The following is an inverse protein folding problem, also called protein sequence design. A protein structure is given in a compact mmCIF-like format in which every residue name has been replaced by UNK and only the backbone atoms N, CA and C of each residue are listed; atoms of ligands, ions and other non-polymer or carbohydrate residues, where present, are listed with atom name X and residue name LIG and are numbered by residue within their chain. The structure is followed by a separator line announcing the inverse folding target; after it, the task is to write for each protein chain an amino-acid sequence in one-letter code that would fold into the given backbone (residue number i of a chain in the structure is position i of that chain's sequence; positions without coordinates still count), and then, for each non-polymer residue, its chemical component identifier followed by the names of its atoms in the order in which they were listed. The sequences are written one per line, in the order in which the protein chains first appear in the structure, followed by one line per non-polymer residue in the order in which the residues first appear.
data_IF_597794786304
#
_entry.id   IF_597794786304
#
_cell.length_a   1.000
_cell.length_b   1.000
_cell.length_c   1.000
_cell.angle_alpha   90.00
_cell.angle_beta   90.00
_cell.angle_gamma   90.00
#
_symmetry.space_group_name_H-M   'P 1'
#
loop_
_entity.id
_entity.type
_entity.pdbx_description
1 polymer ?
#
# COMPACT_ATOMS: atom_id res chain seq x y z
N UNK A 1 0.81 8.23 -2.99
CA UNK A 1 2.48 7.57 -3.40
C UNK A 1 2.56 7.52 -4.31
N UNK A 2 1.82 7.90 -5.37
CA UNK A 2 2.20 7.37 -6.74
C UNK A 2 2.53 8.89 -7.68
N UNK A 3 3.02 9.46 -8.86
CA UNK A 3 3.01 10.50 -9.40
C UNK A 3 1.42 10.69 -10.22
N UNK A 4 1.52 11.37 -10.91
CA UNK A 4 0.31 11.04 -11.71
C UNK A 4 1.04 10.80 -12.81
N UNK A 5 -0.37 9.65 -13.47
CA UNK A 5 -0.26 8.54 -14.20
C UNK A 5 0.54 7.28 -14.35
N UNK A 6 0.55 7.06 -13.07
CA UNK A 6 1.42 6.06 -12.77
C UNK A 6 0.66 5.36 -12.15
N UNK A 7 -0.20 4.28 -12.28
CA UNK A 7 -1.20 3.44 -11.45
C UNK A 7 -0.32 2.46 -10.35
N UNK A 8 -1.23 2.30 -9.48
CA UNK A 8 -0.92 1.47 -8.05
C UNK A 8 -2.40 1.14 -7.86
N UNK A 9 -2.53 -0.58 -6.61
CA UNK A 9 -3.42 -0.78 -6.03
C UNK A 9 -3.35 -0.11 -4.76
N UNK A 10 -4.61 0.59 -4.03
CA UNK A 10 -4.49 0.97 -2.86
C UNK A 10 -5.50 0.28 -2.18
N UNK A 11 -5.39 -0.45 -1.32
CA UNK A 11 -6.18 -1.12 -0.18
C UNK A 11 -5.66 -0.97 0.91
N UNK A 12 -6.96 -1.68 1.91
CA UNK A 12 -6.75 -1.65 3.43
C UNK A 12 -6.90 -3.37 3.62
N UNK A 13 -6.85 -3.59 5.27
CA UNK A 13 -6.65 -4.95 5.64
C UNK A 13 -7.94 -5.19 6.27
N UNK A 14 -9.22 -4.05 6.31
CA UNK A 14 -10.61 -4.32 6.52
C UNK A 14 -11.33 -3.24 6.16
N UNK A 15 -12.90 -3.73 5.78
CA UNK A 15 -13.31 -2.97 5.36
C UNK A 15 -13.95 -1.47 5.89
N UNK A 16 -13.91 -1.38 6.94
CA UNK A 16 -14.52 -0.13 7.77
C UNK A 16 -12.94 0.33 7.56
N UNK A 17 -11.73 0.21 7.58
CA UNK A 17 -10.95 1.16 7.12
C UNK A 17 -10.76 1.59 6.02
N UNK A 18 -10.55 0.66 4.92
CA UNK A 18 -10.92 1.06 3.58
C UNK A 18 -12.13 2.57 3.18
N UNK A 19 -12.90 1.95 3.59
CA UNK A 19 -14.23 2.79 3.53
C UNK A 19 -13.84 4.32 4.37
N UNK A 20 -13.60 4.24 5.47
CA UNK A 20 -12.83 5.67 6.20
C UNK A 20 -11.92 6.57 5.56
N UNK A 21 -11.37 6.29 4.59
CA UNK A 21 -10.13 6.86 3.98
C UNK A 21 -10.47 6.99 2.53
N UNK A 22 -11.60 6.20 2.18
CA UNK A 22 -12.54 6.80 0.79
C UNK A 22 -13.39 8.32 1.23
N UNK A 23 -13.81 8.65 1.84
CA UNK A 23 -14.74 9.35 2.69
C UNK A 23 -15.36 9.83 1.74
N UNK A 24 -16.56 8.66 0.87
CA UNK A 24 -17.60 8.58 -0.23
C UNK A 24 -18.73 8.51 0.80
N UNK A 25 -19.79 8.96 0.04
CA UNK A 25 -21.24 8.51 0.74
C UNK A 25 -22.25 7.49 0.30
N UNK A 26 -21.82 6.79 -0.58
CA UNK A 26 -21.70 5.21 -1.13
C UNK A 26 -20.52 5.13 -1.50
N UNK A 27 -20.04 3.63 -0.84
CA UNK A 27 -18.83 2.87 -1.57
C UNK A 27 -18.91 1.53 -1.55
N UNK A 28 -18.76 0.83 -2.45
CA UNK A 28 -18.50 -1.00 -2.81
C UNK A 28 -16.78 -0.71 -2.54
N UNK A 29 -16.81 -1.53 -1.67
CA UNK A 29 -15.63 -2.41 -0.85
C UNK A 29 -15.35 -3.41 -1.56
N UNK A 30 -14.16 -3.84 -2.88
CA UNK A 30 -13.92 -5.02 -3.20
C UNK A 30 -12.86 -5.48 -2.05
N UNK A 31 -12.92 -7.20 -1.99
CA UNK A 31 -12.01 -8.19 -1.41
C UNK A 31 -11.21 -8.92 -2.49
N UNK A 32 -9.82 -8.58 -1.78
CA UNK A 32 -8.73 -9.32 -2.95
C UNK A 32 -7.91 -9.88 -2.16
N UNK A 33 -7.50 -10.94 -2.98
CA UNK A 33 -6.57 -12.37 -2.81
C UNK A 33 -5.02 -12.02 -3.62
N UNK A 34 -3.99 -12.17 -3.11
CA UNK A 34 -2.76 -12.26 -3.87
C UNK A 34 -2.82 -13.89 -4.58
N UNK A 35 -2.68 -14.20 -5.74
CA UNK A 35 -2.50 -16.04 -6.24
C UNK A 35 -1.29 -16.00 -6.04
N UNK A 36 -0.04 -15.42 -5.86
CA UNK A 36 1.24 -16.04 -5.65
C UNK A 36 2.06 -15.02 -4.36
N UNK A 37 2.93 -15.85 -3.62
CA UNK A 37 3.46 -15.08 -2.57
C UNK A 37 4.16 -13.76 -3.21
N UNK A 38 3.95 -12.48 -2.18
CA UNK A 38 4.49 -11.25 -2.49
C UNK A 38 5.20 -10.71 -1.73
N UNK A 39 5.88 -10.19 -1.67
CA UNK A 39 7.26 -9.68 -0.74
C UNK A 39 6.76 -7.88 -0.78
N UNK A 40 6.36 -7.95 0.83
CA UNK A 40 5.89 -6.57 1.35
C UNK A 40 6.82 -5.81 2.11
N UNK A 41 7.17 -4.65 1.57
CA UNK A 41 7.72 -3.48 2.88
C UNK A 41 6.69 -3.36 4.22
N UNK A 42 6.84 -3.73 5.45
CA UNK A 42 6.14 -3.86 6.28
C UNK A 42 6.44 -2.14 7.07
N UNK A 43 6.33 -1.43 6.82
CA UNK A 43 6.48 0.24 7.24
C UNK A 43 5.14 0.22 8.94
N UNK A 44 4.50 -0.84 8.79
CA UNK A 44 3.61 -0.60 10.13
C UNK A 44 3.86 -0.79 11.39
N UNK A 45 4.69 -2.23 11.12
CA UNK A 45 5.41 -2.77 12.04
C UNK A 45 7.31 -3.04 11.95
N UNK A 46 7.82 -2.42 12.23
CA UNK A 46 9.25 -2.11 12.38
C UNK A 46 9.85 -2.26 13.53
N UNK A 47 11.11 -3.28 13.61
CA UNK A 47 11.25 -3.00 15.01
C UNK A 47 12.13 -1.70 15.11
N UNK A 48 12.68 -1.63 16.88
CA UNK A 48 13.22 -0.35 17.10
C UNK A 48 14.24 -0.30 16.71
N UNK A 49 14.90 1.07 16.38
CA UNK A 49 16.04 1.99 15.98
C UNK A 49 16.84 0.88 17.08
N UNK A 50 17.99 0.33 16.82
CA UNK A 50 18.62 -0.17 18.16
C UNK A 50 19.41 1.06 18.62
N UNK A 51 19.24 1.37 20.04
CA UNK A 51 20.56 2.25 20.76
C UNK A 51 21.55 2.40 20.49
N UNK A 52 22.27 3.33 20.80
CA UNK A 52 24.15 3.52 20.60
C UNK A 52 24.82 2.16 21.17
N UNK A 53 24.73 1.33 21.90
CA UNK A 53 25.30 0.57 22.52
C UNK A 53 24.94 -0.71 22.03
N UNK A 54 23.85 -0.90 21.22
CA UNK A 54 23.79 -2.04 20.28
C UNK A 54 24.39 -2.67 19.78
N UNK A 55 24.68 -4.47 19.46
CA UNK A 55 25.72 -4.83 18.22
C UNK A 55 25.41 -4.36 16.66
N UNK A 56 24.28 -3.82 16.44
CA UNK A 56 24.23 -3.35 15.07
C UNK A 56 24.81 -1.93 14.69
N UNK A 57 25.11 -2.30 13.29
CA UNK A 57 25.76 -1.57 12.37
C UNK A 57 25.36 -0.58 12.09
N UNK A 58 26.21 0.77 11.75
CA UNK A 58 25.80 2.05 11.34
C UNK A 58 24.89 2.16 10.62
N UNK A 59 25.11 1.43 9.64
CA UNK A 59 23.98 1.48 8.78
C UNK A 59 22.95 1.03 8.97
N UNK A 60 22.65 -0.43 9.64
CA UNK A 60 21.13 -1.07 9.80
C UNK A 60 20.46 0.63 10.55
N UNK A 61 21.33 0.67 12.03
CA UNK A 61 20.84 1.78 12.71
C UNK A 61 19.85 2.93 11.52
N UNK A 62 21.08 3.65 10.48
CA UNK A 62 20.93 4.58 9.77
C UNK A 62 19.64 4.24 8.66
N UNK A 63 19.42 2.71 8.05
CA UNK A 63 17.99 2.37 7.36
C UNK A 63 16.97 2.42 8.53
N UNK A 64 17.35 1.53 9.43
CA UNK A 64 16.16 2.08 10.62
C UNK A 64 15.52 2.94 10.99
N UNK A 65 16.42 4.42 11.05
CA UNK A 65 15.82 5.39 11.73
C UNK A 65 15.35 6.72 10.35
N UNK A 66 15.61 6.54 8.96
CA UNK A 66 15.48 6.33 7.67
C UNK A 66 13.41 5.89 7.89
N UNK A 67 13.96 4.69 7.97
CA UNK A 67 12.48 3.91 7.34
C UNK A 67 11.33 4.10 8.51
N UNK A 68 11.53 4.93 9.62
CA UNK A 68 10.68 4.94 10.93
C UNK A 68 10.37 6.80 10.52
N UNK A 69 11.45 7.49 10.31
CA UNK A 69 10.82 8.51 9.61
C UNK A 69 10.09 9.08 8.03
N UNK A 70 10.36 8.27 7.40
CA UNK A 70 9.90 7.58 5.94
C UNK A 70 8.05 6.91 6.17
N UNK A 71 7.49 6.25 7.20
CA UNK A 71 6.97 6.07 7.92
C UNK A 71 6.35 7.47 8.21
N UNK A 72 6.30 7.72 9.17
CA UNK A 72 5.76 9.04 9.52
C UNK A 72 5.80 9.64 8.61
N UNK A 73 6.17 10.19 7.58
CA UNK A 73 5.41 10.96 6.33
C UNK A 73 4.56 10.47 5.58
N UNK A 74 4.50 9.16 5.06
CA UNK A 74 3.64 8.31 4.09
C UNK A 74 2.36 8.65 5.08
N UNK A 75 2.28 8.77 6.29
CA UNK A 75 0.41 8.42 7.26
C UNK A 75 -0.04 9.83 7.42
N UNK A 76 1.01 10.95 6.75
CA UNK A 76 0.08 12.22 7.00
C UNK A 76 -0.95 13.16 5.57
N UNK A 77 -2.46 12.95 6.28
CA UNK A 77 -3.39 13.54 5.34
C UNK A 77 -3.21 14.26 4.48
N UNK A 78 -2.98 13.82 3.17
CA UNK A 78 -2.92 15.06 2.33
C UNK A 78 -4.40 15.56 2.22
N UNK A 79 -4.19 16.88 2.71
CA UNK A 79 -4.19 18.84 2.39
C UNK A 79 -4.88 18.02 0.75
N UNK A 80 -6.31 18.52 0.45
CA UNK A 80 -6.68 18.87 -0.82
C UNK A 80 -6.15 20.41 -1.44
N UNK A 81 -5.01 20.83 -1.17
CA UNK A 81 -4.63 22.19 -1.26
C UNK A 81 -3.50 22.38 -2.55
N UNK A 82 -3.62 23.57 -3.07
CA UNK A 82 -2.87 24.11 -4.42
C UNK A 82 -1.24 24.26 -4.21
N UNK A 83 -0.96 23.54 -2.57
CA UNK A 83 0.04 23.77 -2.21
C UNK A 83 1.17 22.28 -2.15
N UNK A 84 -0.28 21.26 -1.99
CA UNK A 84 0.31 20.14 -1.76
C UNK A 84 1.26 18.93 -2.70
N UNK A 85 1.42 19.54 -4.11
CA UNK A 85 2.07 18.96 -4.73
C UNK A 85 3.57 18.61 -4.57
N UNK A 86 4.38 19.62 -3.63
CA UNK A 86 6.09 19.56 -3.84
C UNK A 86 5.99 18.40 -2.19
N UNK A 87 5.38 18.48 -1.30
CA UNK A 87 5.37 17.76 0.03
C UNK A 87 5.27 15.99 -0.22
N UNK A 88 4.74 15.89 -1.51
CA UNK A 88 4.78 14.45 -1.68
C UNK A 88 5.56 13.96 -2.93
N UNK A 89 6.34 14.53 -3.36
CA UNK A 89 7.63 14.32 -4.15
C UNK A 89 8.69 13.16 -3.37
N UNK A 90 9.03 13.06 -2.04
CA UNK A 90 9.82 12.73 -1.39
C UNK A 90 9.45 11.24 -1.33
N UNK A 91 7.56 11.01 -1.08
CA UNK A 91 6.97 9.72 -1.11
C UNK A 91 7.06 9.14 -2.37
N UNK A 92 6.97 9.93 -3.21
CA UNK A 92 6.73 9.13 -4.36
C UNK A 92 8.21 8.41 -5.65
N UNK A 93 9.16 9.60 -5.22
CA UNK A 93 10.48 9.19 -5.45
C UNK A 93 11.04 7.80 -4.75
N UNK A 94 10.51 7.88 -3.74
CA UNK A 94 10.77 6.49 -2.54
C UNK A 94 10.16 5.20 -2.81
N UNK A 95 8.81 5.82 -3.17
CA UNK A 95 7.59 4.24 -3.63
C UNK A 95 8.35 3.72 -5.30
N UNK A 96 8.43 4.89 -6.13
CA UNK A 96 8.86 4.24 -7.23
C UNK A 96 10.23 3.58 -7.28
N UNK A 97 11.31 4.16 -6.25
CA UNK A 97 12.28 3.07 -5.91
C UNK A 97 12.07 2.17 -5.59
N UNK A 98 11.45 1.62 -4.56
CA UNK A 98 10.91 0.54 -3.87
C UNK A 98 10.32 -0.36 -5.02
N UNK A 99 9.34 -0.09 -5.83
CA UNK A 99 9.11 -0.58 -7.19
C UNK A 99 10.37 -0.59 -8.15
N UNK A 100 11.47 -0.20 -8.67
CA UNK A 100 11.99 -0.63 -10.09
C UNK A 100 13.22 -0.84 -9.33
N UNK A 101 13.78 -0.97 -8.02
CA UNK A 101 15.10 -1.40 -7.96
C UNK A 101 15.43 -3.02 -7.79
N UNK A 102 16.19 -3.25 -8.39
CA UNK A 102 16.18 -4.98 -7.94
C UNK A 102 17.07 -5.28 -6.63
N UNK A 103 16.54 -5.62 -6.05
CA UNK A 103 16.99 -6.02 -4.86
C UNK A 103 17.34 -7.29 -4.81
N UNK A 104 18.17 -8.15 -3.59
CA UNK A 104 18.87 -9.01 -3.78
C UNK A 104 18.13 -10.38 -3.70
N UNK A 105 16.79 -9.96 -2.97
CA UNK A 105 15.74 -10.87 -2.74
C UNK A 105 14.67 -11.22 -3.93
N UNK A 106 14.96 -10.47 -4.31
CA UNK A 106 13.51 -10.24 -5.65
C UNK A 106 13.21 -9.26 -5.11
N UNK A 107 12.36 -8.33 -6.68
CA UNK A 107 11.04 -7.50 -6.06
C UNK A 107 10.32 -6.99 -5.16
N UNK A 108 10.16 -5.54 -4.33
CA UNK A 108 9.36 -5.31 -3.50
C UNK A 108 8.04 -5.47 -4.33
N UNK A 109 6.63 -5.65 -3.46
CA UNK A 109 5.54 -5.71 -4.51
C UNK A 109 4.20 -5.04 -4.29
N UNK A 110 4.96 -4.09 -3.07
CA UNK A 110 4.29 -3.27 -2.24
C UNK A 110 4.95 -2.78 -1.23
N UNK A 111 4.22 -2.07 -0.11
CA UNK A 111 4.37 -1.13 1.09
C UNK A 111 3.31 -1.53 1.85
N UNK A 112 3.62 -1.84 3.14
CA UNK A 112 2.05 -1.94 3.89
C UNK A 112 2.81 -0.71 5.13
N UNK A 113 1.23 0.12 5.44
CA UNK A 113 1.70 1.55 6.66
C UNK A 113 0.26 1.28 7.28
N UNK A 114 0.47 1.85 8.42
CA UNK A 114 -0.80 2.50 9.65
C UNK A 114 -1.32 3.70 8.60
N UNK A 115 -3.04 3.64 9.36
CA UNK A 115 -3.46 4.10 8.38
C UNK A 115 -3.55 6.08 9.09
N UNK A 116 -3.67 7.05 8.44
CA UNK A 116 -3.84 8.24 9.56
C UNK A 116 -5.16 8.76 9.80
N UNK A 117 -6.12 8.03 9.70
CA UNK A 117 -7.30 8.10 10.39
C UNK A 117 -7.53 7.41 11.58
N UNK A 118 -7.24 6.51 12.30
CA UNK A 118 -7.02 6.42 13.91
C UNK A 118 -7.87 5.12 13.89
N UNK A 119 -8.42 4.82 12.75
CA UNK A 119 -9.01 3.43 13.00
C UNK A 119 -8.01 2.25 12.79
N UNK A 120 -8.59 1.45 13.04
CA UNK A 120 -7.46 -0.01 13.75
C UNK A 120 -7.45 -1.03 12.36
N UNK A 121 -6.25 -1.41 11.95
CA UNK A 121 -6.08 -1.85 10.58
C UNK A 121 -4.51 -0.95 9.94
N UNK A 122 -4.24 -1.49 8.82
CA UNK A 122 -3.50 -0.76 8.21
C UNK A 122 -3.40 -0.98 6.64
N UNK A 123 -2.99 0.10 6.18
CA UNK A 123 -3.12 0.45 4.41
C UNK A 123 -2.10 -0.40 3.77
N UNK A 124 -2.51 -0.88 2.90
CA UNK A 124 -1.78 -1.01 1.79
C UNK A 124 -1.50 -0.91 0.35
N UNK A 125 -0.41 -0.43 -0.22
CA UNK A 125 0.07 -0.16 -1.30
C UNK A 125 0.52 -0.88 -2.13
N UNK A 126 -0.13 -1.34 -3.31
CA UNK A 126 0.50 -2.53 -4.35
C UNK A 126 1.10 -2.19 -5.39
N UNK A 127 2.38 -2.32 -5.91
CA UNK A 127 2.78 -2.02 -7.13
C UNK A 127 2.43 -2.88 -8.08
N UNK A 128 0.63 -2.88 -8.45
CA UNK A 128 0.17 -3.45 -9.18
C UNK A 128 -0.33 -2.55 -10.24
N UNK A 129 -0.70 -2.87 -11.61
CA UNK A 129 -1.18 -2.59 -12.47
C UNK A 129 -2.71 -3.22 -13.32
N UNK A 130 -3.81 -2.56 -13.88
CA UNK A 130 -4.85 -3.62 -14.27
C UNK A 130 -4.13 -4.69 -14.91
N UNK A 131 -3.23 -4.70 -15.67
CA UNK A 131 -2.77 -6.07 -15.85
C UNK A 131 -2.11 -6.99 -15.03
N UNK A 132 -2.32 -6.67 -13.73
CA UNK A 132 -1.76 -7.82 -12.47
C UNK A 132 -3.33 -8.22 -12.16
N UNK A 133 -4.39 -7.97 -12.47
CA UNK A 133 -6.05 -8.05 -11.84
C UNK A 133 -5.98 -9.46 -12.76
N UNK A 134 -6.47 -10.60 -11.98
CA UNK A 134 -6.97 -11.71 -12.01
C UNK A 134 -8.58 -11.52 -12.96
N UNK A 135 -9.09 -11.89 -14.10
CA UNK A 135 -10.19 -11.98 -14.69
C UNK A 135 -11.27 -13.01 -14.18
N UNK A 136 -12.01 -12.86 -13.18
CA UNK A 136 -13.00 -13.49 -12.57
C UNK A 136 -14.05 -14.61 -13.87
N UNK A 137 -13.91 -14.46 -15.12
CA UNK A 137 -14.62 -14.62 -15.80
C UNK A 137 -14.04 -16.18 -16.46
N UNK A 138 -12.23 -16.39 -16.57
CA UNK A 138 -11.92 -17.28 -16.84
C UNK A 138 -12.19 -18.77 -15.84
N UNK A 139 -13.05 -19.55 -16.36
CA UNK A 139 -13.48 -21.30 -16.07
C UNK A 139 -12.51 -21.86 -16.73
N UNK A 140 -11.85 -21.36 -18.15
CA UNK A 140 -10.71 -21.98 -18.88
C UNK A 140 -9.34 -21.33 -19.31
N UNK A 141 -8.52 -20.88 -18.00
CA UNK A 141 -7.32 -20.11 -18.19
C UNK A 141 -5.82 -21.37 -18.38
N UNK A 142 -6.14 -21.92 -19.59
CA UNK A 142 -5.19 -22.26 -20.05
C UNK A 142 -3.97 -21.74 -20.30
N UNK A 143 -4.11 -20.24 -20.45
CA UNK A 143 -2.93 -19.41 -20.67
C UNK A 143 -3.56 -17.45 -19.45
N UNK A 144 -3.83 -18.26 -18.52
CA UNK A 144 -3.28 -16.86 -17.10
C UNK A 144 -1.71 -16.20 -17.80
N UNK A 145 -1.78 -15.21 -17.77
CA UNK A 145 -0.77 -14.60 -17.79
C UNK A 145 -0.14 -14.47 -16.22
N UNK A 146 1.42 -15.19 -16.43
CA UNK A 146 1.76 -15.16 -15.34
C UNK A 146 2.08 -13.35 -14.45
N UNK A 147 2.21 -12.74 -15.30
CA UNK A 147 1.64 -11.73 -14.88
C UNK A 147 0.48 -11.36 -13.90
N UNK A 148 -0.45 -12.10 -13.79
CA UNK A 148 -1.74 -11.63 -13.27
C UNK A 148 -1.90 -12.07 -11.65
N UNK A 149 -1.93 -11.56 -10.68
CA UNK A 149 -1.82 -11.91 -9.60
C UNK A 149 -2.62 -11.66 -8.66
N UNK A 150 -3.54 -10.40 -8.32
CA UNK A 150 -4.45 -9.88 -7.40
C UNK A 150 -6.03 -10.33 -8.28
N UNK A 151 -6.61 -11.27 -7.13
CA UNK A 151 -7.85 -11.66 -7.30
C UNK A 151 -8.83 -10.83 -6.81
N UNK A 152 -9.93 -10.66 -7.47
CA UNK A 152 -11.21 -9.85 -6.62
C UNK A 152 -12.09 -11.20 -6.28
N UNK A 153 -12.74 -11.71 -4.90
CA UNK A 153 -13.00 -12.75 -4.39
C UNK A 153 -14.49 -12.29 -3.87
N UNK A 154 -14.54 -11.09 -3.44
CA UNK A 154 -16.19 -10.61 -3.23
C UNK A 154 -16.33 -9.29 -3.30
N UNK A 155 -17.28 -8.78 -3.77
CA UNK A 155 -17.77 -7.46 -3.75
C UNK A 155 -18.92 -7.34 -2.47
N UNK A 156 -18.90 -6.18 -2.14
CA UNK A 156 -19.90 -5.77 -1.03
C UNK A 156 -19.95 -4.65 -1.41
N UNK A 157 -21.52 -4.12 -1.19
CA UNK A 157 -22.39 -2.67 -1.32
C UNK A 157 -22.47 -2.00 0.36
N UNK A 158 -21.79 -0.91 0.71
CA UNK A 158 -22.18 -0.25 1.78
C UNK A 158 -22.57 0.53 1.57
N UNK A 159 -23.92 0.67 1.90
CA UNK A 159 -25.09 1.64 1.87
C UNK A 159 -25.42 2.59 2.78
N UNK A 160 -25.13 3.98 3.31
CA UNK A 160 -25.14 4.31 4.08
C UNK A 160 -26.91 4.78 4.69
N UNK A 161 -27.55 3.15 5.62
CA UNK A 161 -28.78 3.85 5.40
C UNK A 161 -29.08 4.68 6.98
N UNK A 162 -28.03 5.10 7.21
CA UNK A 162 -28.62 6.29 8.41
C UNK A 162 -28.45 7.48 8.17
N UNK A 163 -28.50 7.99 7.10
CA UNK A 163 -28.83 9.33 7.02
C UNK A 163 -30.54 10.17 7.16
N UNK A 164 -30.46 10.11 8.75
CA UNK A 164 -31.73 10.96 9.20
C UNK A 164 -31.33 12.28 9.93
#
# INVERSE_FOLDING_TARGET
MNPPGIPMFYGADNAELATAETRGKAVSVGKFVTTRETRILDLASMPAVPGFFSEASREERYALSFLHDFAKVIIQPVARDNRTHIDYIPTQVFTEYLRDYPFADGNIDGVRYRSATGEAGTNVVMFATQGNLVDGAAEDAFDQDDAAWLMLVAVEHVDDHDAL
#
